data_IF_591772452840
#
_entry.id   IF_591772452840
#
_cell.length_a   1.000
_cell.length_b   1.000
_cell.length_c   1.000
_cell.angle_alpha   90.00
_cell.angle_beta   90.00
_cell.angle_gamma   90.00
#
_symmetry.space_group_name_H-M   'P 1'
#
loop_
_entity.id
_entity.type
_entity.pdbx_description
1 polymer ?
#
# COMPACT_ATOMS: atom_id res chain seq x y z
N UNK A 1 -27.38 2.42 -10.84
CA UNK A 1 -27.05 1.18 -10.67
C UNK A 1 -26.47 0.44 -11.99
N UNK A 2 -26.55 0.61 -13.44
CA UNK A 2 -25.90 0.07 -14.13
C UNK A 2 -24.50 0.52 -14.02
N UNK A 3 -24.26 1.20 -13.88
CA UNK A 3 -22.09 1.59 -14.33
C UNK A 3 -21.56 1.09 -12.92
N UNK A 4 -22.54 0.86 -11.67
CA UNK A 4 -21.90 -0.18 -10.67
C UNK A 4 -21.79 -1.84 -11.33
N UNK A 5 -22.96 -2.10 -11.98
CA UNK A 5 -23.06 -3.55 -12.45
C UNK A 5 -21.88 -3.73 -13.56
N UNK A 6 -21.63 -2.07 -14.33
CA UNK A 6 -20.46 -2.48 -15.07
C UNK A 6 -19.20 -2.44 -14.89
N UNK A 7 -18.65 -1.40 -13.50
CA UNK A 7 -17.86 -1.56 -12.90
C UNK A 7 -17.08 -2.98 -12.93
N UNK A 8 -18.35 -3.80 -12.22
CA UNK A 8 -18.21 -4.94 -11.47
C UNK A 8 -17.90 -6.08 -12.80
N UNK A 9 -18.33 -5.82 -13.65
CA UNK A 9 -18.32 -7.19 -14.88
C UNK A 9 -16.70 -6.72 -15.58
N UNK A 10 -16.40 -5.32 -15.45
CA UNK A 10 -15.04 -5.03 -16.62
C UNK A 10 -13.89 -5.34 -15.25
N UNK A 11 -14.23 -4.74 -14.24
CA UNK A 11 -12.95 -5.21 -13.16
C UNK A 11 -12.49 -6.47 -12.18
N UNK A 12 -13.66 -7.10 -11.94
CA UNK A 12 -13.90 -8.75 -11.77
C UNK A 12 -13.31 -9.45 -11.73
N UNK A 13 -12.97 -9.82 -13.31
CA UNK A 13 -12.64 -10.72 -13.88
C UNK A 13 -11.07 -10.34 -14.01
N UNK A 14 -10.54 -8.89 -13.98
CA UNK A 14 -9.21 -8.90 -14.06
C UNK A 14 -8.86 -9.12 -12.59
N UNK A 15 -9.44 -8.95 -11.42
CA UNK A 15 -9.08 -9.63 -10.01
C UNK A 15 -8.78 -10.92 -9.95
N UNK A 16 -9.10 -11.76 -10.48
CA UNK A 16 -9.18 -13.26 -10.14
C UNK A 16 -7.87 -13.76 -9.72
N UNK A 17 -6.59 -13.26 -10.43
CA UNK A 17 -5.08 -13.45 -10.79
C UNK A 17 -4.99 -13.02 -8.87
N UNK A 18 -5.02 -12.01 -8.14
CA UNK A 18 -4.74 -11.76 -7.16
C UNK A 18 -5.53 -12.71 -5.90
N UNK A 19 -6.65 -12.85 -6.21
CA UNK A 19 -7.74 -13.16 -5.02
C UNK A 19 -6.80 -15.02 -5.12
N UNK A 20 -6.74 -15.25 -6.06
CA UNK A 20 -6.16 -16.98 -5.92
C UNK A 20 -4.59 -17.19 -5.40
N UNK A 21 -3.84 -15.72 -5.93
CA UNK A 21 -2.40 -15.86 -5.11
C UNK A 21 -2.54 -15.83 -4.05
N UNK A 22 -3.67 -14.70 -3.52
CA UNK A 22 -3.65 -14.57 -1.75
C UNK A 22 -4.02 -15.75 -1.39
N UNK A 23 -5.35 -16.51 -1.87
CA UNK A 23 -5.26 -18.04 -1.52
C UNK A 23 -4.58 -18.70 -0.78
N UNK A 24 -4.21 -18.37 -2.36
CA UNK A 24 -2.51 -19.64 -2.35
C UNK A 24 -1.72 -19.69 -1.12
N UNK A 25 -1.08 -18.01 -1.16
CA UNK A 25 -0.63 -17.58 -0.04
C UNK A 25 -0.66 -17.82 1.30
N UNK A 26 -2.08 -17.88 2.07
CA UNK A 26 -2.71 -18.04 3.24
C UNK A 26 -2.99 -19.63 3.58
N UNK A 27 -2.84 -20.30 2.20
CA UNK A 27 -3.00 -22.12 2.32
C UNK A 27 -1.65 -22.21 2.82
N UNK A 28 -0.85 -22.00 1.47
CA UNK A 28 0.91 -22.33 2.28
C UNK A 28 1.07 -21.82 3.79
N UNK A 29 0.87 -21.04 3.94
CA UNK A 29 1.89 -20.00 4.42
C UNK A 29 2.95 -20.14 5.13
N UNK A 30 4.09 -19.92 3.83
CA UNK A 30 5.10 -20.00 4.05
C UNK A 30 6.16 -19.34 5.11
N UNK A 31 6.91 -20.20 5.72
CA UNK A 31 7.58 -20.27 6.95
C UNK A 31 8.57 -18.66 7.17
N UNK A 32 8.53 -18.25 7.57
CA UNK A 32 9.25 -16.95 7.78
C UNK A 32 10.83 -17.32 8.82
N UNK A 33 10.92 -18.54 9.64
CA UNK A 33 12.42 -19.02 9.86
C UNK A 33 13.16 -19.94 8.62
N UNK A 34 12.26 -20.16 7.97
CA UNK A 34 13.30 -20.77 6.68
C UNK A 34 12.62 -20.16 5.05
N UNK A 35 13.78 -19.20 5.01
CA UNK A 35 13.66 -18.60 3.61
C UNK A 35 13.73 -19.47 2.93
N UNK A 36 12.81 -19.06 1.59
CA UNK A 36 12.47 -19.94 -0.08
C UNK A 36 12.22 -19.20 -0.87
N UNK A 37 12.55 -19.54 -2.10
CA UNK A 37 12.48 -18.86 -3.34
C UNK A 37 11.59 -18.97 -3.72
N UNK A 38 10.12 -20.17 -3.38
CA UNK A 38 9.23 -20.83 -3.27
C UNK A 38 8.61 -19.31 -2.41
N UNK A 39 8.76 -19.58 -0.99
CA UNK A 39 7.96 -18.17 -0.50
C UNK A 39 8.28 -17.27 -0.58
N UNK A 40 9.11 -16.63 -1.51
CA UNK A 40 9.53 -14.91 -1.86
C UNK A 40 8.27 -15.12 -2.62
N UNK A 41 8.52 -16.03 -3.99
CA UNK A 41 7.66 -15.74 -5.18
C UNK A 41 5.97 -15.53 -4.42
N UNK A 42 5.18 -16.61 -3.62
CA UNK A 42 3.78 -16.68 -2.89
C UNK A 42 4.07 -15.26 -2.69
N UNK A 43 4.56 -14.86 -1.93
CA UNK A 43 4.75 -13.32 -1.17
C UNK A 43 4.46 -12.18 -2.04
N UNK A 44 5.02 -12.24 -3.25
CA UNK A 44 4.76 -10.88 -4.49
C UNK A 44 3.68 -11.30 -5.44
N UNK A 45 3.41 -12.42 -5.69
CA UNK A 45 2.89 -12.79 -6.52
C UNK A 45 0.91 -11.81 -6.11
N UNK A 46 0.45 -11.93 -5.12
CA UNK A 46 -0.73 -11.41 -4.69
C UNK A 46 -0.60 -9.49 -5.20
N UNK A 47 0.54 -8.85 -5.42
CA UNK A 47 0.99 -7.44 -5.43
C UNK A 47 1.18 -7.46 -6.98
N UNK A 48 2.18 -8.46 -7.58
CA UNK A 48 2.37 -8.31 -8.91
C UNK A 48 0.97 -8.55 -10.05
N UNK A 49 0.15 -9.41 -8.73
CA UNK A 49 -0.92 -9.75 -9.62
C UNK A 49 -1.66 -8.13 -9.77
N UNK A 50 -1.75 -7.43 -8.80
CA UNK A 50 -2.62 -5.76 -8.84
C UNK A 50 -1.45 -5.02 -9.75
N UNK A 51 -0.31 -4.70 -10.28
CA UNK A 51 0.17 -4.41 -10.94
C UNK A 51 -0.55 -4.77 -12.87
N UNK A 52 -0.63 -5.94 -12.46
CA UNK A 52 -1.51 -6.29 -13.94
C UNK A 52 -2.57 -5.86 -14.21
N UNK A 53 -3.68 -6.03 -12.82
CA UNK A 53 -4.44 -5.72 -12.99
C UNK A 53 -4.58 -4.20 -13.43
N UNK A 54 -3.68 -3.61 -12.59
CA UNK A 54 -3.62 -2.13 -13.18
C UNK A 54 -3.12 -1.49 -14.37
N UNK A 55 -2.42 -2.50 -15.09
CA UNK A 55 -2.10 -2.34 -16.41
C UNK A 55 -2.78 -2.70 -17.58
N UNK A 56 -3.96 -3.89 -17.33
CA UNK A 56 -5.14 -4.34 -17.93
C UNK A 56 -6.26 -3.24 -17.85
N UNK A 57 -5.83 -2.48 -16.80
CA UNK A 57 -7.48 -1.77 -17.04
C UNK A 57 -7.32 -0.67 -17.86
N UNK A 58 -5.68 0.03 -18.08
CA UNK A 58 -5.77 1.26 -19.08
C UNK A 58 -4.42 1.94 -18.35
N UNK A 59 -3.55 2.22 -19.38
CA UNK A 59 -2.25 2.78 -19.42
C UNK A 59 -2.14 3.51 -20.64
N UNK A 60 -1.73 4.79 -20.60
CA UNK A 60 -0.95 5.35 -21.83
C UNK A 60 -0.45 6.56 -21.30
N UNK A 61 0.86 7.17 -21.55
CA UNK A 61 1.56 8.13 -21.90
C UNK A 61 1.14 9.42 -21.41
N UNK A 62 -0.05 9.51 -22.18
CA UNK A 62 -0.37 10.98 -21.45
C UNK A 62 -1.10 11.31 -19.79
N UNK A 63 -0.92 12.78 -19.98
CA UNK A 63 -0.98 13.03 -18.63
C UNK A 63 -2.33 12.59 -17.39
N UNK A 64 -3.55 12.20 -18.44
CA UNK A 64 -4.47 11.47 -17.55
C UNK A 64 -4.25 10.43 -17.14
N UNK A 65 -3.08 9.33 -17.21
CA UNK A 65 -2.68 8.22 -16.53
C UNK A 65 -1.16 8.79 -15.29
N UNK A 66 -1.32 9.74 -15.38
CA UNK A 66 -0.18 10.19 -14.63
C UNK A 66 -0.78 9.21 -12.98
N UNK A 67 -1.57 9.50 -11.93
CA UNK A 67 -2.21 8.35 -11.33
C UNK A 67 -1.56 7.23 -11.87
N UNK A 68 -2.56 6.59 -12.59
CA UNK A 68 -2.46 4.82 -12.30
C UNK A 68 -0.99 4.53 -12.67
N UNK A 69 0.07 5.11 -13.52
CA UNK A 69 1.66 5.19 -13.72
C UNK A 69 1.99 4.93 -11.70
N UNK A 70 1.94 6.35 -11.11
CA UNK A 70 2.40 6.44 -9.95
C UNK A 70 1.94 5.31 -9.17
N UNK A 71 0.32 4.75 -9.14
CA UNK A 71 0.23 3.55 -8.61
C UNK A 71 0.76 2.31 -8.96
N UNK A 72 1.29 2.26 -10.16
CA UNK A 72 1.72 0.93 -10.86
C UNK A 72 3.45 0.60 -10.50
N UNK A 73 3.44 2.15 -10.02
CA UNK A 73 5.26 3.01 -9.64
C UNK A 73 5.28 1.52 -8.37
N UNK A 74 4.57 2.14 -7.45
CA UNK A 74 4.36 2.21 -6.11
C UNK A 74 4.13 0.61 -5.55
N UNK A 75 3.45 -0.24 -6.45
CA UNK A 75 3.08 -1.60 -6.40
C UNK A 75 3.84 -2.56 -6.55
N UNK A 76 4.94 -2.01 -8.08
CA UNK A 76 6.42 -2.66 -8.29
C UNK A 76 7.32 -2.42 -6.95
N UNK A 77 7.20 -1.11 -6.70
CA UNK A 77 8.64 -1.23 -5.17
C UNK A 77 8.00 -1.73 -4.47
N UNK A 78 6.60 -1.82 -3.74
CA UNK A 78 5.98 -2.90 -2.90
C UNK A 78 6.75 -4.19 -3.21
N UNK A 79 6.19 -4.85 -4.29
CA UNK A 79 6.69 -6.47 -4.71
C UNK A 79 8.15 -6.15 -4.62
N UNK A 80 8.44 -5.33 -4.62
CA UNK A 80 10.47 -5.99 -4.65
C UNK A 80 10.53 -5.91 -2.88
N UNK A 81 10.32 -4.80 -1.92
CA UNK A 81 10.16 -5.17 -1.11
C UNK A 81 9.95 -5.86 0.05
N UNK A 82 8.19 -6.52 -0.65
CA UNK A 82 8.12 -8.05 -0.38
C UNK A 82 9.15 -8.97 -0.27
N UNK A 83 10.15 -9.05 -1.50
CA UNK A 83 10.82 -9.93 -2.12
C UNK A 83 12.08 -9.92 -1.13
N UNK A 84 12.35 -8.70 -0.93
CA UNK A 84 14.08 -8.42 0.22
C UNK A 84 13.57 -8.63 1.66
N UNK A 85 12.01 -8.47 2.05
CA UNK A 85 11.97 -8.87 3.35
C UNK A 85 11.93 -10.01 3.61
N UNK A 86 11.61 -10.98 2.45
CA UNK A 86 11.54 -11.94 2.65
C UNK A 86 12.85 -13.23 3.31
N UNK A 87 13.97 -12.37 2.56
CA UNK A 87 15.20 -12.64 3.28
C UNK A 87 15.97 -11.56 4.34
N UNK A 88 17.16 -13.26 4.89
CA UNK A 88 17.83 -12.07 6.26
C UNK A 88 18.71 -11.03 5.86
N UNK A 89 18.91 -9.96 6.36
CA UNK A 89 20.29 -9.47 6.03
C UNK A 89 19.60 -8.18 5.05
N UNK A 90 18.48 -8.52 4.29
CA UNK A 90 17.83 -7.28 3.42
C UNK A 90 16.59 -6.40 3.90
N UNK A 91 16.72 -6.40 5.31
CA UNK A 91 15.37 -5.86 6.17
C UNK A 91 15.63 -4.07 5.50
N UNK A 92 16.64 -3.38 5.77
CA UNK A 92 16.95 -2.21 5.35
C UNK A 92 16.50 -2.27 4.04
N UNK A 93 16.55 -2.67 3.23
CA UNK A 93 16.91 -2.23 1.43
C UNK A 93 15.43 -3.05 1.27
N UNK A 94 14.56 -3.33 1.79
CA UNK A 94 13.05 -3.73 1.78
C UNK A 94 12.71 -2.74 2.37
N UNK A 95 12.86 -2.20 3.13
CA UNK A 95 12.16 -0.64 3.95
C UNK A 95 12.29 0.43 2.53
N UNK A 96 13.32 0.60 2.17
CA UNK A 96 13.83 1.54 1.53
C UNK A 96 12.99 0.85 0.02
N UNK A 97 13.13 0.47 -0.17
CA UNK A 97 12.13 0.21 -1.68
C UNK A 97 10.62 -0.32 -1.21
N UNK A 98 10.03 -0.14 0.19
CA UNK A 98 8.59 0.49 0.41
C UNK A 98 8.59 1.99 0.72
N UNK A 99 9.59 2.43 1.01
CA UNK A 99 9.54 3.95 1.10
C UNK A 99 9.53 4.99 -0.25
N UNK A 100 10.51 4.14 -1.18
CA UNK A 100 9.92 4.62 -2.80
C UNK A 100 8.83 4.28 -3.37
N UNK A 101 8.12 3.09 -3.01
CA UNK A 101 6.78 3.08 -2.80
C UNK A 101 5.70 3.68 -2.58
N UNK A 102 6.08 4.42 -1.46
CA UNK A 102 5.02 5.08 -0.45
C UNK A 102 5.66 6.72 -1.22
N UNK A 103 6.73 7.24 -1.45
CA UNK A 103 6.45 8.28 -1.86
C UNK A 103 6.13 8.54 -3.63
N UNK A 104 5.86 7.06 -4.45
CA UNK A 104 5.49 7.38 -5.42
C UNK A 104 3.54 7.38 -4.75
N UNK A 105 3.27 7.16 -4.30
CA UNK A 105 1.72 6.46 -3.77
C UNK A 105 1.41 8.55 -2.95
N UNK A 106 2.27 8.98 -2.63
CA UNK A 106 2.37 10.42 -2.20
C UNK A 106 2.22 11.31 -3.17
N UNK A 107 3.12 11.32 -4.26
CA UNK A 107 2.75 11.94 -5.56
C UNK A 107 1.51 11.52 -6.67
N UNK A 108 1.12 10.23 -6.27
CA UNK A 108 -0.51 9.62 -6.87
C UNK A 108 -1.40 10.65 -5.88
N UNK A 109 -2.10 10.65 -4.85
CA UNK A 109 -2.60 11.35 -4.31
C UNK A 109 -2.46 12.70 -4.28
N UNK A 110 -1.29 13.38 -4.35
CA UNK A 110 -1.12 14.34 -4.74
C UNK A 110 -1.24 15.60 -3.60
N UNK A 111 -1.11 16.76 -3.21
CA UNK A 111 -0.69 17.79 -3.13
C UNK A 111 -2.34 19.06 -2.19
N UNK A 112 -3.04 18.72 -3.25
CA UNK A 112 -4.20 19.41 -3.07
C UNK A 112 -5.45 18.21 -3.23
N UNK A 113 -6.27 19.20 -1.93
CA UNK A 113 -6.20 20.03 -0.80
C UNK A 113 -5.44 19.94 0.18
N UNK A 114 -4.86 20.88 0.81
CA UNK A 114 -3.87 20.89 2.02
C UNK A 114 -4.90 20.81 3.15
N UNK A 115 -5.41 19.50 4.00
CA UNK A 115 -5.57 19.53 4.87
C UNK A 115 -5.14 19.65 6.55
N UNK A 116 -4.62 20.88 6.84
CA UNK A 116 -3.54 21.11 7.75
C UNK A 116 -4.14 20.62 9.08
N UNK A 117 -5.48 20.62 9.12
CA UNK A 117 -5.80 19.95 10.78
C UNK A 117 -5.91 18.06 10.82
N UNK A 118 -5.60 17.71 9.42
CA UNK A 118 -5.74 16.62 9.26
C UNK A 118 -4.10 15.90 9.57
N UNK A 119 -3.18 16.68 8.69
CA UNK A 119 -1.70 16.98 9.00
C UNK A 119 -1.67 17.17 10.04
N UNK A 120 -1.49 17.75 11.42
CA UNK A 120 -1.28 17.90 12.67
C UNK A 120 -2.09 16.55 13.19
N UNK A 121 -2.87 15.47 13.05
CA UNK A 121 -3.16 14.61 13.81
C UNK A 121 -2.57 13.22 13.67
N UNK A 122 -2.42 13.70 11.92
CA UNK A 122 -1.33 11.95 11.83
C UNK A 122 0.11 12.34 11.87
N UNK A 123 0.84 13.67 12.10
CA UNK A 123 2.11 14.04 12.79
C UNK A 123 2.05 13.75 14.27
N UNK A 124 0.86 14.16 14.85
CA UNK A 124 0.89 13.65 16.11
C UNK A 124 1.01 11.78 16.46
N UNK A 125 0.16 11.11 15.77
CA UNK A 125 0.49 9.79 15.35
C UNK A 125 1.41 9.30 15.36
N UNK A 126 2.20 9.78 14.01
CA UNK A 126 3.79 9.85 13.85
C UNK A 126 4.55 10.25 14.66
N UNK A 127 4.36 11.06 15.68
CA UNK A 127 5.69 10.92 16.44
C UNK A 127 5.12 10.09 17.47
N UNK A 128 4.21 9.85 17.66
CA UNK A 128 3.57 9.04 19.01
C UNK A 128 4.43 7.30 18.40
N UNK A 129 4.32 7.13 17.21
CA UNK A 129 4.70 5.94 16.80
C UNK A 129 6.23 5.90 16.81
N UNK A 130 6.72 7.02 16.73
CA UNK A 130 8.22 6.96 16.41
C UNK A 130 8.92 6.85 17.85
N UNK A 131 8.49 7.42 18.94
CA UNK A 131 8.45 7.55 20.47
C UNK A 131 8.22 6.06 21.12
N UNK A 132 7.80 5.69 20.63
CA UNK A 132 7.14 3.84 20.95
C UNK A 132 7.36 3.20 20.36
N UNK A 133 8.15 3.01 18.75
CA UNK A 133 8.98 2.16 18.53
C UNK A 133 10.73 2.16 18.96
N UNK A 134 10.97 3.53 18.70
CA UNK A 134 12.26 3.72 18.87
C UNK A 134 13.10 3.29 19.86
N UNK A 135 12.58 2.88 21.10
CA UNK A 135 13.61 2.22 22.12
C UNK A 135 13.80 1.01 21.77
N UNK A 136 13.23 0.25 21.02
CA UNK A 136 13.27 -1.22 20.35
C UNK A 136 14.52 -1.20 19.34
N UNK A 137 14.71 -0.59 18.47
CA UNK A 137 15.70 -0.21 17.05
C UNK A 137 16.93 -0.57 17.68
N UNK A 138 17.73 -1.36 17.33
CA UNK A 138 19.26 -1.38 17.67
C UNK A 138 19.61 -0.93 16.11
N UNK A 139 21.26 -0.78 16.32
CA UNK A 139 21.96 0.04 14.75
C UNK A 139 21.79 1.26 14.57
N UNK A 140 22.83 2.12 14.51
CA UNK A 140 22.47 3.02 13.90
C UNK A 140 21.85 3.85 12.61
N UNK A 141 21.53 2.68 11.28
CA UNK A 141 21.28 2.84 9.94
C UNK A 141 19.65 2.64 10.58
N UNK A 142 19.11 1.62 11.03
CA UNK A 142 17.53 1.53 11.42
C UNK A 142 17.29 2.83 12.68
N UNK A 143 17.94 3.40 13.76
CA UNK A 143 17.62 3.83 14.37
C UNK A 143 17.34 5.81 13.44
N UNK A 144 17.95 5.61 12.53
CA UNK A 144 17.53 6.69 11.83
C UNK A 144 16.34 6.94 10.35
N UNK A 145 16.66 5.44 9.90
CA UNK A 145 15.98 5.05 8.64
C UNK A 145 14.75 4.92 9.05
N UNK A 146 14.10 4.55 10.04
CA UNK A 146 12.98 4.07 10.74
C UNK A 146 11.82 5.10 10.69
N UNK A 147 12.43 5.86 12.10
CA UNK A 147 11.53 7.28 12.14
C UNK A 147 11.19 7.99 10.20
N UNK A 148 12.46 8.08 9.35
CA UNK A 148 12.38 8.86 8.05
C UNK A 148 10.93 8.25 7.26
N UNK A 149 11.25 6.66 7.32
CA UNK A 149 9.86 5.59 6.90
C UNK A 149 8.66 5.74 7.50
N UNK A 150 8.76 5.90 8.88
CA UNK A 150 7.46 6.04 9.81
C UNK A 150 6.46 8.12 9.27
N UNK A 151 7.84 8.42 9.12
CA UNK A 151 6.87 10.36 8.19
C UNK A 151 6.92 9.88 7.09
N UNK A 152 7.58 9.21 6.50
CA UNK A 152 7.17 8.80 4.81
C UNK A 152 5.54 8.37 4.95
N UNK A 153 5.26 7.18 5.45
CA UNK A 153 4.00 6.65 5.54
C UNK A 153 2.98 7.45 6.28
N UNK A 154 3.47 8.42 6.95
CA UNK A 154 2.42 9.15 7.16
C UNK A 154 2.13 9.99 6.63
N UNK A 155 2.87 10.65 5.57
CA UNK A 155 2.90 11.92 4.83
C UNK A 155 1.94 11.13 3.57
N UNK A 156 1.96 9.79 3.07
CA UNK A 156 1.08 9.00 2.83
C UNK A 156 -0.49 9.01 3.10
N UNK A 157 -0.63 8.50 4.34
CA UNK A 157 -1.98 8.68 4.56
C UNK A 157 -2.38 10.12 4.92
N UNK A 158 -1.81 10.94 4.80
CA UNK A 158 -2.19 12.18 5.15
C UNK A 158 -2.70 13.03 4.03
N UNK A 159 -1.69 12.44 2.71
CA UNK A 159 -2.35 12.83 1.58
C UNK A 159 -4.02 12.00 0.95
N UNK A 160 -3.63 10.78 1.34
CA UNK A 160 -4.90 9.97 0.81
C UNK A 160 -5.88 10.81 1.73
N UNK A 161 -6.11 10.99 3.28
CA UNK A 161 -7.37 11.28 4.05
C UNK A 161 -7.86 12.61 3.39
N UNK A 162 -6.61 13.18 3.48
CA UNK A 162 -6.95 14.66 2.90
C UNK A 162 -8.06 14.96 1.61
N UNK A 163 -7.93 14.07 0.50
CA UNK A 163 -8.90 14.06 -0.45
C UNK A 163 -10.16 13.80 0.06
N UNK A 164 -10.25 13.36 1.07
CA UNK A 164 -11.77 13.03 1.57
C UNK A 164 -12.05 14.34 2.01
N UNK A 165 -12.00 15.23 2.63
CA UNK A 165 -12.48 16.83 2.83
C UNK A 165 -12.64 17.41 1.40
N UNK A 166 -12.37 16.77 0.51
CA UNK A 166 -13.29 18.08 -0.97
C UNK A 166 -14.59 16.96 -1.39
N UNK A 167 -14.55 15.63 -0.58
CA UNK A 167 -15.99 14.94 -0.98
C UNK A 167 -17.32 15.75 -0.72
N UNK A 168 -18.22 16.07 -1.53
CA UNK A 168 -19.41 16.23 -1.35
C UNK A 168 -20.31 15.37 -1.14
N UNK A 169 -20.33 14.41 -1.70
CA UNK A 169 -20.47 12.96 -2.43
C UNK A 169 -19.70 12.03 -1.86
N UNK A 170 -20.63 10.77 -1.15
CA UNK A 170 -19.39 9.68 -0.84
C UNK A 170 -19.34 8.71 -2.42
N UNK A 171 -19.78 9.20 -3.81
CA UNK A 171 -19.63 8.83 -5.10
C UNK A 171 -18.57 8.18 -5.37
N UNK A 172 -17.34 9.71 -4.77
CA UNK A 172 -15.44 9.55 -5.12
C UNK A 172 -15.13 8.31 -4.77
N UNK A 173 -15.14 7.29 -5.69
CA UNK A 173 -14.32 5.53 -5.55
C UNK A 173 -13.15 5.68 -5.24
N UNK A 174 -12.23 6.47 -5.76
CA UNK A 174 -11.01 6.34 -6.28
C UNK A 174 -10.27 7.20 -4.62
N UNK A 175 -11.22 8.47 -4.10
CA UNK A 175 -10.89 8.95 -3.02
C UNK A 175 -11.36 7.87 -2.10
N UNK A 176 -11.57 7.14 -1.63
CA UNK A 176 -12.41 6.18 -0.65
C UNK A 176 -11.33 5.11 -0.60
N UNK A 177 -10.99 4.47 -1.90
CA UNK A 177 -10.00 3.25 -1.80
C UNK A 177 -8.94 3.63 -1.94
N UNK A 178 -8.58 4.96 -2.13
CA UNK A 178 -7.13 5.27 -1.77
C UNK A 178 -6.59 5.70 -0.03
N UNK A 179 -7.93 6.36 0.35
CA UNK A 179 -7.70 6.39 1.88
C UNK A 179 -8.08 5.09 2.76
N UNK A 180 -8.60 4.34 2.39
CA UNK A 180 -9.33 2.98 3.15
C UNK A 180 -7.63 2.37 3.01
N UNK A 181 -6.62 2.36 1.37
CA UNK A 181 -5.96 1.88 1.70
C UNK A 181 -4.59 2.11 2.51
N UNK A 182 -4.18 3.17 1.96
CA UNK A 182 -3.14 4.36 2.97
C UNK A 182 -3.27 3.69 4.40
N UNK A 183 -4.70 4.00 5.31
CA UNK A 183 -5.09 3.17 6.56
C UNK A 183 -4.85 1.97 6.73
N UNK A 184 -5.05 0.85 6.09
CA UNK A 184 -4.69 -0.64 5.75
C UNK A 184 -3.43 -0.49 5.93
N UNK A 185 -2.85 0.11 5.17
CA UNK A 185 -1.01 -0.12 4.84
C UNK A 185 -0.23 0.38 6.90
N UNK A 186 -0.50 1.57 6.78
CA UNK A 186 -0.39 1.91 8.26
C UNK A 186 -0.94 1.21 9.45
N UNK A 187 -1.54 0.35 9.40
CA UNK A 187 -1.57 -0.44 10.22
C UNK A 187 -0.80 -1.81 10.22
N UNK A 188 -0.99 -2.33 8.92
CA UNK A 188 0.20 -3.19 8.51
C UNK A 188 1.55 -3.25 8.98
N UNK A 189 2.02 -1.81 8.48
CA UNK A 189 3.58 -1.36 9.14
C UNK A 189 3.54 -1.34 10.49
N UNK A 190 2.63 -0.62 11.17
CA UNK A 190 2.43 -1.13 12.72
C UNK A 190 2.47 -2.14 12.92
N UNK A 191 1.87 -2.93 13.00
CA UNK A 191 2.04 -4.09 13.45
C UNK A 191 3.42 -5.08 13.06
N UNK A 192 4.19 -4.94 12.01
CA UNK A 192 5.16 -5.21 11.28
C UNK A 192 6.68 -4.81 12.44
N UNK A 193 5.97 -2.92 12.66
CA UNK A 193 7.17 -2.50 13.39
C UNK A 193 7.68 -3.12 14.67
N UNK A 194 5.73 -3.03 15.26
CA UNK A 194 5.85 -4.06 16.56
C UNK A 194 6.44 -5.50 16.91
N UNK A 195 6.21 -6.20 16.03
CA UNK A 195 6.57 -7.47 15.78
C UNK A 195 7.70 -7.64 16.08
N UNK A 196 8.97 -6.78 14.97
CA UNK A 196 10.42 -6.60 15.04
C UNK A 196 11.16 -5.82 16.24
N UNK A 197 10.61 -4.57 16.33
CA UNK A 197 11.47 -3.85 17.79
C UNK A 197 10.74 -3.96 18.99
N UNK A 198 9.68 -4.63 19.18
CA UNK A 198 9.25 -4.71 20.60
C UNK A 198 8.93 -5.66 21.24
N UNK A 199 7.89 -6.64 20.72
CA UNK A 199 7.60 -8.12 21.45
C UNK A 199 7.07 -8.76 19.66
N UNK A 200 6.71 -10.22 20.15
CA UNK A 200 6.49 -11.01 18.80
C UNK A 200 5.55 -10.97 19.13
N UNK A 201 4.13 -10.72 18.09
CA UNK A 201 3.02 -10.43 17.66
C UNK A 201 2.67 -12.28 18.09
N UNK A 202 1.59 -12.94 18.43
CA UNK A 202 0.81 -13.95 17.73
C UNK A 202 -0.05 -13.73 16.67
N UNK A 203 0.64 -15.19 15.76
CA UNK A 203 0.00 -14.85 14.21
C UNK A 203 0.40 -13.65 13.56
N UNK A 204 1.34 -12.78 13.83
CA UNK A 204 1.76 -11.92 13.09
C UNK A 204 2.03 -11.80 11.73
N UNK A 205 2.45 -12.84 11.06
CA UNK A 205 2.53 -12.88 9.38
C UNK A 205 1.20 -12.87 8.69
N UNK A 206 -0.02 -13.55 9.66
CA UNK A 206 -1.26 -13.62 9.00
C UNK A 206 -2.01 -12.34 8.93
N UNK A 207 -1.78 -11.49 10.69
CA UNK A 207 -2.43 -10.11 10.65
C UNK A 207 -1.68 -9.26 9.66
N UNK A 208 -0.04 -8.79 9.38
CA UNK A 208 0.02 -7.96 8.48
C UNK A 208 -0.13 -8.67 7.20
N UNK A 209 0.14 -9.76 6.71
CA UNK A 209 -0.42 -9.91 5.02
C UNK A 209 -1.66 -9.83 4.53
N UNK A 210 -2.33 -10.21 5.52
CA UNK A 210 -3.96 -9.64 5.67
C UNK A 210 -4.53 -8.20 5.34
N UNK A 211 -4.01 -7.51 6.25
CA UNK A 211 -3.95 -5.75 6.48
C UNK A 211 -3.24 -5.04 4.98
N UNK A 212 -1.80 -5.52 4.72
CA UNK A 212 -1.06 -5.14 3.48
C UNK A 212 -2.25 -5.74 1.92
N UNK A 213 -2.07 -6.82 1.61
CA UNK A 213 -3.18 -7.50 0.79
C UNK A 213 -4.54 -6.22 0.78
N UNK A 214 -4.89 -6.05 2.08
CA UNK A 214 -6.27 -5.27 1.25
C UNK A 214 -6.09 -3.98 1.11
N UNK A 215 -4.84 -3.42 1.97
CA UNK A 215 -4.27 -2.09 1.81
C UNK A 215 -4.20 -1.42 0.14
N UNK A 216 -3.47 -2.67 -0.39
CA UNK A 216 -2.59 -2.50 -1.93
C UNK A 216 -4.00 -3.13 -2.75
N UNK A 217 -4.67 -4.26 -2.27
CA UNK A 217 -6.06 -4.33 -3.51
C UNK A 217 -6.70 -3.05 -3.23
N UNK A 218 -6.95 -2.48 -2.18
CA UNK A 218 -7.51 -1.12 -1.75
C UNK A 218 -7.25 0.50 -2.80
N UNK A 219 -5.67 0.26 -2.57
CA UNK A 219 -4.84 1.43 -3.52
C UNK A 219 -4.86 1.14 -4.97
N UNK A 220 -4.74 -0.04 -5.56
CA UNK A 220 -4.94 -0.56 -6.80
C UNK A 220 -6.51 -0.95 -7.46
N UNK A 221 -7.24 -0.67 -6.59
CA UNK A 221 -8.53 -0.01 -7.12
C UNK A 221 -9.08 1.39 -6.99
N UNK A 222 -8.20 2.43 -6.87
CA UNK A 222 -8.57 3.50 -6.74
C UNK A 222 -7.88 4.37 -7.87
N UNK A 223 -7.69 3.37 -8.91
CA UNK A 223 -7.49 3.34 -10.33
C UNK A 223 -8.81 3.59 -10.95
N UNK A 224 -9.29 2.80 -10.82
CA UNK A 224 -11.12 2.52 -11.56
C UNK A 224 -12.07 3.98 -12.17
N UNK A 225 -12.00 4.41 -11.07
CA UNK A 225 -12.54 5.81 -12.00
C UNK A 225 -12.03 6.61 -12.35
N UNK A 226 -10.92 6.71 -12.25
CA UNK A 226 -9.46 7.88 -12.82
C UNK A 226 -10.16 7.90 -14.20
N UNK A 227 -10.55 6.09 -14.99
CA UNK A 227 -10.17 6.20 -16.62
C UNK A 227 -12.09 5.90 -17.49
N UNK A 228 -12.90 6.88 -16.53
CA UNK A 228 -14.07 6.99 -17.17
C UNK A 228 -14.05 8.14 -17.98
N UNK A 229 -13.90 7.97 -19.43
CA UNK A 229 -14.35 8.38 -20.85
C UNK A 229 -14.14 9.79 -20.62
N UNK A 230 -13.14 10.40 -22.44
CA UNK A 230 -13.60 11.56 -22.87
C UNK A 230 -14.88 11.64 -23.67
N UNK A 231 -15.93 12.42 -22.87
CA UNK A 231 -16.78 13.18 -23.71
C UNK A 231 -16.38 13.82 -24.53
N UNK A 232 -16.26 13.28 -25.85
CA UNK A 232 -16.01 13.57 -27.34
C UNK A 232 -17.50 14.55 -27.07
N UNK A 233 -17.33 15.91 -26.64
CA UNK A 233 -18.17 16.69 -27.04
C UNK A 233 -18.01 17.49 -28.51
#
# INVERSE_FOLDING_TARGET
MDSLRYIIKSVGPKLIPFFKTVAIYFVILPSQENPSLLGTILKCLPVASLVLFVLLHGMSLDEQFKYSRRIVIGLAFCCVGDALLAWPGYFETGIIAFGIGHFSYILAFGFEPINVSMGIAILGLCVTSIIYLLPGIKGLPLTVGVPIYIFLIATMIWRALAQLSTIKDLRNWNKVCSSTGGLLFVISDLMLGINMFKFKINHAQTLVMSSYYTAQLAIALSVVDSSHFPIYN
#
